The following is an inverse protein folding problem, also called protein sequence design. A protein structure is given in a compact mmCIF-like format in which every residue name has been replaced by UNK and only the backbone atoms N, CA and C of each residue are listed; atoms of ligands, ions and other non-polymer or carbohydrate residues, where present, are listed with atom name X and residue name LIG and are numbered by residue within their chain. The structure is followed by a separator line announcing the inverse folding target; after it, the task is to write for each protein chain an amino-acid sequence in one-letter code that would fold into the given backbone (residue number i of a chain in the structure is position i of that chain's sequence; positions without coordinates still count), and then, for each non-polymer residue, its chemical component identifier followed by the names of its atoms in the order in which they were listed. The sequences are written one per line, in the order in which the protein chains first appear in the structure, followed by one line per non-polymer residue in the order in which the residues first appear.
data_IF_991229393077
#
_entry.id   IF_991229393077
#
_cell.length_a   1.000
_cell.length_b   1.000
_cell.length_c   1.000
_cell.angle_alpha   90.00
_cell.angle_beta   90.00
_cell.angle_gamma   90.00
#
_symmetry.space_group_name_H-M   'P 1'
#
loop_
_entity.id
_entity.type
_entity.pdbx_description
1 polymer ?
#
# COMPACT_ATOMS: atom_id res chain seq x y z
N UNK A 1 -11.94 -9.71 38.87
CA UNK A 1 -11.94 -10.43 37.47
C UNK A 1 -11.35 -9.62 36.70
N UNK A 2 -9.79 -9.12 36.54
CA UNK A 2 -8.55 -8.64 35.39
C UNK A 2 -9.53 -9.29 34.18
N UNK A 3 -10.67 -8.20 33.40
CA UNK A 3 -10.38 -8.30 32.02
C UNK A 3 -8.71 -8.05 31.09
N UNK A 4 -8.27 -9.02 30.87
CA UNK A 4 -7.52 -9.02 30.21
C UNK A 4 -7.62 -8.11 28.40
N UNK A 5 -6.99 -6.69 28.34
CA UNK A 5 -7.67 -6.22 27.27
C UNK A 5 -6.21 -6.81 26.06
N UNK A 6 -6.79 -8.30 25.45
CA UNK A 6 -5.83 -8.21 24.26
C UNK A 6 -5.90 -7.51 23.03
N UNK A 7 -4.62 -7.21 23.14
CA UNK A 7 -4.19 -6.64 21.56
C UNK A 7 -3.81 -7.24 20.32
N UNK A 8 -4.43 -7.23 19.10
CA UNK A 8 -4.35 -8.07 17.66
C UNK A 8 -3.87 -7.28 16.79
N UNK A 9 -2.19 -7.46 15.93
CA UNK A 9 -2.36 -6.94 14.89
C UNK A 9 -3.02 -7.76 13.86
N UNK A 10 -3.66 -7.23 12.62
CA UNK A 10 -4.00 -7.26 11.46
C UNK A 10 -3.69 -7.32 10.71
N UNK A 11 -2.96 -7.99 9.28
CA UNK A 11 -1.70 -7.50 8.28
C UNK A 11 -1.66 -8.87 7.47
N UNK A 12 -1.86 -7.82 6.13
CA UNK A 12 -1.09 -9.19 4.95
C UNK A 12 -0.09 -10.13 5.08
N UNK A 13 -0.93 -10.99 4.45
CA UNK A 13 0.25 -12.58 4.65
C UNK A 13 1.90 -12.26 3.63
N UNK A 14 1.32 -11.52 3.09
CA UNK A 14 2.76 -10.99 2.06
C UNK A 14 3.79 -9.84 2.73
N UNK A 15 4.82 -10.06 3.45
CA UNK A 15 5.18 -9.05 3.61
C UNK A 15 5.81 -8.26 2.92
N UNK A 16 7.15 -7.76 2.95
CA UNK A 16 8.37 -6.92 2.01
C UNK A 16 8.22 -7.37 0.45
N UNK A 17 7.76 -8.56 -0.33
CA UNK A 17 7.67 -9.14 -1.39
C UNK A 17 6.69 -8.03 -2.36
N UNK A 18 6.13 -6.87 -1.22
CA UNK A 18 4.67 -6.18 -2.01
C UNK A 18 5.14 -6.12 -3.45
N UNK A 19 6.17 -4.72 -3.62
CA UNK A 19 6.18 -4.18 -4.53
C UNK A 19 6.79 -4.75 -5.96
N UNK A 20 7.59 -6.08 -6.27
CA UNK A 20 7.84 -6.86 -7.41
C UNK A 20 6.68 -7.51 -7.78
N UNK A 21 6.46 -7.92 -6.67
CA UNK A 21 4.95 -8.73 -6.87
C UNK A 21 3.55 -8.29 -7.39
N UNK A 22 3.52 -7.03 -6.64
CA UNK A 22 2.13 -6.35 -7.29
C UNK A 22 2.31 -5.44 -8.43
N UNK A 23 4.00 -4.93 -9.46
CA UNK A 23 4.44 -4.52 -10.34
C UNK A 23 3.91 -5.94 -11.17
N UNK A 24 3.96 -6.92 -11.00
CA UNK A 24 3.75 -8.25 -12.01
C UNK A 24 2.36 -8.57 -11.95
N UNK A 25 2.03 -8.66 -10.98
CA UNK A 25 0.50 -8.78 -11.14
C UNK A 25 -0.64 -7.46 -11.48
N UNK A 26 -0.23 -6.47 -11.29
CA UNK A 26 -0.81 -5.50 -11.88
C UNK A 26 -0.75 -5.58 -13.61
N UNK A 27 0.50 -5.73 -13.92
CA UNK A 27 0.84 -5.45 -15.28
C UNK A 27 -0.04 -6.85 -15.58
N UNK A 28 -0.09 -7.87 -15.35
CA UNK A 28 -0.81 -9.25 -15.89
C UNK A 28 -1.89 -8.91 -15.66
N UNK A 29 -2.86 -8.47 -14.62
CA UNK A 29 -4.18 -8.56 -14.51
C UNK A 29 -4.49 -7.26 -15.47
N UNK A 30 -3.81 -5.85 -15.40
CA UNK A 30 -4.67 -5.16 -16.24
C UNK A 30 -3.90 -5.07 -17.67
N UNK A 31 -3.16 -5.44 -18.09
CA UNK A 31 -2.44 -5.88 -19.45
C UNK A 31 -1.48 -4.56 -20.03
N UNK A 32 -1.30 -3.87 -18.50
CA UNK A 32 -0.44 -2.70 -19.13
C UNK A 32 0.76 -2.94 -18.87
N UNK A 33 1.83 -2.05 -18.81
CA UNK A 33 3.22 -2.05 -19.35
C UNK A 33 3.69 -2.18 -17.70
N UNK A 34 4.87 -3.00 -17.84
CA UNK A 34 5.05 -3.33 -16.25
C UNK A 34 6.21 -2.06 -15.65
N UNK A 35 5.58 -1.23 -14.45
CA UNK A 35 6.90 -0.34 -14.01
C UNK A 35 8.06 -0.81 -13.91
N UNK A 36 9.28 -0.18 -14.74
CA UNK A 36 10.83 -0.83 -14.69
C UNK A 36 11.22 0.09 -13.42
N UNK A 37 11.18 1.31 -12.95
CA UNK A 37 11.80 2.46 -12.46
C UNK A 37 10.90 2.84 -11.11
N UNK A 38 12.07 3.18 -9.92
CA UNK A 38 11.33 3.38 -9.10
C UNK A 38 12.23 5.11 -8.25
N UNK A 39 10.96 5.90 -8.44
CA UNK A 39 11.62 7.06 -7.79
C UNK A 39 12.50 7.25 -6.57
N UNK A 40 13.93 7.71 -6.46
CA UNK A 40 14.43 7.76 -5.66
C UNK A 40 14.38 8.73 -4.46
N UNK A 41 14.32 8.02 -3.36
CA UNK A 41 13.45 8.66 -1.41
C UNK A 41 13.92 9.96 -1.57
N UNK A 42 15.00 10.68 -2.51
CA UNK A 42 15.55 12.15 -2.05
C UNK A 42 15.00 12.86 -3.00
N UNK A 43 14.16 12.33 -4.11
CA UNK A 43 13.92 13.11 -5.00
C UNK A 43 12.49 13.00 -4.75
N UNK A 44 12.02 12.02 -4.04
CA UNK A 44 10.59 11.81 -3.83
C UNK A 44 10.45 12.66 -2.02
N UNK A 45 11.07 13.02 -1.51
CA UNK A 45 11.03 14.24 -0.91
C UNK A 45 11.23 15.42 -0.88
N UNK A 46 11.56 15.67 -2.33
CA UNK A 46 11.98 17.12 -2.86
C UNK A 46 10.94 17.19 -3.21
N UNK A 47 10.00 16.89 -4.25
CA UNK A 47 8.91 16.58 -4.50
C UNK A 47 7.53 16.97 -3.59
N UNK A 48 7.49 16.01 -2.68
CA UNK A 48 6.44 16.18 -1.51
C UNK A 48 6.60 17.57 -0.72
N UNK A 49 8.02 17.80 -0.46
CA UNK A 49 8.11 19.25 0.22
C UNK A 49 7.27 20.73 -1.23
N UNK A 50 7.72 20.21 -2.09
CA UNK A 50 7.05 21.45 -2.96
C UNK A 50 5.67 21.04 -2.95
N UNK A 51 5.06 19.82 -3.26
CA UNK A 51 3.67 19.86 -3.00
C UNK A 51 2.82 20.23 -1.71
N UNK A 52 3.57 19.86 -0.66
CA UNK A 52 3.06 20.43 0.26
C UNK A 52 2.90 22.01 1.07
N UNK A 53 4.04 22.77 0.21
CA UNK A 53 4.17 24.29 0.12
C UNK A 53 3.05 25.08 -0.42
N UNK A 54 2.67 24.03 -1.78
CA UNK A 54 2.24 24.56 -2.42
C UNK A 54 -0.12 24.20 -2.21
N UNK A 55 0.40 23.26 -1.21
CA UNK A 55 -1.21 23.07 -0.57
C UNK A 55 -1.22 23.82 0.67
N UNK A 56 0.00 24.47 1.19
CA UNK A 56 -0.42 24.93 2.01
C UNK A 56 -1.18 26.59 1.83
N UNK A 57 -1.16 26.62 0.24
CA UNK A 57 -1.49 27.89 0.05
C UNK A 57 -2.53 27.69 -0.90
N UNK A 58 -3.04 26.93 -1.75
CA UNK A 58 -4.45 26.16 -2.73
C UNK A 58 -5.26 25.82 -1.56
N UNK A 59 -4.91 25.33 -0.49
CA UNK A 59 -5.75 24.75 0.18
C UNK A 59 -6.21 22.85 -0.23
N UNK A 60 -5.63 22.85 -1.37
CA UNK A 60 -5.92 21.46 -1.43
C UNK A 60 -4.90 20.32 -1.35
N UNK A 61 -5.77 19.45 -1.25
CA UNK A 61 -4.68 18.23 -0.66
C UNK A 61 -3.68 17.57 -1.75
N UNK A 62 -2.49 17.74 -0.89
CA UNK A 62 -0.84 17.39 -1.90
C UNK A 62 -1.28 15.65 -2.06
N UNK A 63 -1.16 15.38 -3.64
CA UNK A 63 -0.98 14.12 -3.93
C UNK A 63 -0.03 13.11 -3.17
N UNK A 64 1.45 13.90 -2.85
CA UNK A 64 2.37 12.93 -1.61
C UNK A 64 2.96 14.16 -0.54
N UNK A 65 3.01 13.53 0.45
CA UNK A 65 3.68 14.12 1.30
C UNK A 65 4.98 13.73 2.05
N UNK A 66 5.96 14.27 2.81
CA UNK A 66 7.05 14.20 2.95
C UNK A 66 7.03 13.08 4.09
N UNK A 67 5.65 13.23 4.87
CA UNK A 67 5.48 11.93 5.80
C UNK A 67 4.70 10.56 5.05
N UNK A 68 4.23 10.67 4.13
CA UNK A 68 4.18 9.29 2.82
C UNK A 68 4.74 9.05 2.35
N UNK A 69 6.04 9.42 2.37
CA UNK A 69 7.26 9.18 1.59
C UNK A 69 8.13 8.42 2.54
N UNK A 70 7.68 8.98 3.89
CA UNK A 70 8.75 8.81 5.42
C UNK A 70 7.90 7.34 5.39
N UNK A 71 6.91 6.73 5.46
CA UNK A 71 6.41 5.65 5.72
C UNK A 71 6.48 4.73 4.94
N UNK A 72 6.36 4.70 3.22
CA UNK A 72 6.69 3.99 2.43
C UNK A 72 8.17 4.06 2.63
N UNK A 73 9.17 4.56 2.78
CA UNK A 73 10.62 4.12 2.38
C UNK A 73 10.74 3.24 3.85
N UNK A 74 10.08 3.21 4.91
CA UNK A 74 10.17 2.23 6.19
C UNK A 74 10.15 0.68 5.69
N UNK A 75 10.87 -0.37 6.03
CA UNK A 75 10.36 -1.30 5.95
C UNK A 75 9.76 -1.57 6.95
N UNK A 76 8.30 -2.05 7.21
CA UNK A 76 7.87 -2.24 8.33
C UNK A 76 7.49 -3.85 8.18
N UNK A 77 7.84 -4.64 9.16
CA UNK A 77 7.88 -5.84 9.12
C UNK A 77 7.00 -6.37 10.74
N UNK A 78 5.78 -6.30 9.91
CA UNK A 78 4.46 -6.99 11.56
C UNK A 78 4.48 -8.17 11.14
N UNK A 79 3.81 -8.53 12.45
CA UNK A 79 3.39 -10.05 13.02
C UNK A 79 2.22 -10.05 13.18
N UNK A 80 1.23 -11.11 12.28
CA UNK A 80 -0.22 -11.66 12.38
C UNK A 80 -0.44 -12.52 12.94
N UNK A 81 0.80 -13.32 14.01
CA UNK A 81 0.79 -14.62 14.34
C UNK A 81 -0.39 -14.87 15.60
N UNK A 82 -0.26 -13.74 16.19
CA UNK A 82 -1.17 -14.10 17.42
C UNK A 82 -2.76 -13.78 17.22
N UNK A 83 -2.79 -13.27 16.06
CA UNK A 83 -4.21 -12.98 15.46
C UNK A 83 -4.42 -14.29 14.99
N UNK A 84 -3.73 -15.00 13.87
CA UNK A 84 -4.08 -16.16 13.51
C UNK A 84 -4.02 -17.22 14.89
N UNK A 85 -3.12 -17.16 15.81
CA UNK A 85 -3.40 -18.43 16.68
C UNK A 85 -4.64 -18.11 17.43
N UNK A 86 -4.53 -16.72 17.89
CA UNK A 86 -6.31 -16.68 18.99
C UNK A 86 -7.31 -16.86 18.71
N UNK A 87 -7.21 -15.57 17.32
CA UNK A 87 -8.56 -15.60 16.59
C UNK A 87 -9.10 -16.41 14.93
N UNK A 88 -7.78 -17.24 15.00
CA UNK A 88 -8.39 -17.85 13.28
C UNK A 88 -7.83 -16.70 12.01
N UNK A 89 -7.50 -15.92 12.53
CA UNK A 89 -7.38 -15.03 11.33
C UNK A 89 -6.60 -15.29 10.51
N UNK A 90 -7.02 -15.08 9.02
CA UNK A 90 -6.43 -15.87 7.57
C UNK A 90 -6.91 -15.11 6.36
N UNK A 91 -5.85 -14.38 5.81
CA UNK A 91 -5.74 -13.90 4.49
C UNK A 91 -5.99 -14.67 3.31
N UNK A 92 -6.98 -13.83 2.26
CA UNK A 92 -6.79 -14.45 0.91
C UNK A 92 -5.83 -13.99 0.02
N UNK A 93 -5.38 -14.90 -0.99
CA UNK A 93 -3.91 -14.62 -2.08
C UNK A 93 -4.03 -13.30 -2.22
N UNK A 94 -3.26 -13.18 -2.28
CA UNK A 94 -3.07 -10.85 -2.48
C UNK A 94 -3.12 -11.24 -4.59
N UNK A 95 -3.57 -12.20 -5.38
CA UNK A 95 -3.59 -12.14 -6.58
C UNK A 95 -5.06 -11.66 -6.86
N UNK A 96 -6.16 -12.09 -5.76
CA UNK A 96 -7.34 -12.12 -5.91
C UNK A 96 -7.89 -10.56 -6.31
N UNK A 97 -7.19 -9.81 -4.78
CA UNK A 97 -7.68 -8.51 -4.70
C UNK A 97 -6.70 -7.87 -5.87
N UNK A 98 -5.87 -8.05 -6.13
CA UNK A 98 -5.43 -7.48 -7.00
C UNK A 98 -6.20 -7.25 -8.68
N UNK A 99 -6.73 -8.73 -8.58
CA UNK A 99 -7.86 -8.72 -9.75
C UNK A 99 -9.12 -8.32 -9.72
N UNK A 100 -9.48 -8.22 -8.30
CA UNK A 100 -11.01 -7.35 -8.48
C UNK A 100 -10.68 -6.19 -8.71
N UNK A 101 -9.78 -5.56 -7.76
CA UNK A 101 -9.66 -3.67 -7.67
C UNK A 101 -9.24 -3.53 -9.07
N UNK A 102 -8.74 -4.16 -10.34
CA UNK A 102 -8.67 -4.04 -11.34
C UNK A 102 -9.70 -4.02 -12.30
N UNK A 103 -10.80 -4.57 -12.21
CA UNK A 103 -11.84 -5.02 -12.53
C UNK A 103 -12.47 -4.12 -12.22
N UNK A 104 -12.81 -3.47 -10.95
CA UNK A 104 -13.59 -2.51 -10.34
C UNK A 104 -13.06 -1.32 -11.36
N UNK A 105 -11.83 -1.18 -11.36
CA UNK A 105 -10.82 0.18 -11.62
C UNK A 105 -11.40 -0.19 -13.56
N UNK A 106 -11.59 -0.58 -14.26
CA UNK A 106 -12.31 -0.68 -15.50
C UNK A 106 -13.52 -0.50 -15.57
N UNK A 107 -14.55 -1.76 -14.92
CA UNK A 107 -16.07 -1.21 -14.67
C UNK A 107 -16.05 0.54 -14.34
N UNK A 108 -15.38 1.01 -13.51
CA UNK A 108 -15.56 2.36 -13.11
C UNK A 108 -15.17 3.50 -14.12
N UNK A 109 -14.49 3.02 -15.38
CA UNK A 109 -13.74 3.74 -16.60
C UNK A 109 -12.44 4.87 -15.65
N UNK A 110 -12.20 4.40 -14.74
CA UNK A 110 -10.38 4.69 -14.38
C UNK A 110 -9.84 4.30 -14.95
N UNK A 111 -9.65 3.18 -15.78
CA UNK A 111 -8.64 2.92 -16.17
C UNK A 111 -9.50 2.16 -17.57
N UNK A 112 -8.51 2.07 -18.72
CA UNK A 112 -9.19 0.97 -20.13
C UNK A 112 -9.04 -0.37 -20.11
#
# INVERSE_FOLDING_TARGET
MSKTNKMYLVTGAAGFLGSTVCRKLVSEESGCKQMKFFLPISVANLIAGVLEKKAKKTGEKPLMTTFSVYNLARNNRFDSSKASKDLGYTTRPYRETIRDEIRWLKETGKIA
#
